data_IF_139811832037
#
_entry.id   IF_139811832037
#
_cell.length_a   1.000
_cell.length_b   1.000
_cell.length_c   1.000
_cell.angle_alpha   90.00
_cell.angle_beta   90.00
_cell.angle_gamma   90.00
#
_symmetry.space_group_name_H-M   'P 1'
#
loop_
_entity.id
_entity.type
_entity.pdbx_description
1 polymer ?
#
# COMPACT_ATOMS: atom_id res chain seq x y z
N UNK A 1 -8.00 8.40 75.43
CA UNK A 1 -8.84 7.93 74.38
C UNK A 1 -8.96 8.46 72.98
N UNK A 2 -7.47 8.31 72.30
CA UNK A 2 -9.16 7.78 70.99
C UNK A 2 -9.24 9.01 69.93
N UNK A 3 -8.02 9.13 68.56
CA UNK A 3 -8.34 8.89 67.62
C UNK A 3 -9.54 9.68 66.43
N UNK A 4 -9.20 9.82 65.71
CA UNK A 4 -8.21 9.41 64.23
C UNK A 4 -8.77 10.18 63.06
N UNK A 5 -8.66 10.96 62.09
CA UNK A 5 -8.91 10.88 60.74
C UNK A 5 -10.73 11.42 60.17
N UNK A 6 -10.04 12.14 59.07
CA UNK A 6 -10.16 11.95 57.49
C UNK A 6 -10.81 13.16 56.99
N UNK A 7 -9.73 14.22 55.88
CA UNK A 7 -10.17 15.26 55.65
C UNK A 7 -8.87 14.94 54.56
N UNK A 8 -10.06 13.65 53.22
CA UNK A 8 -9.47 13.65 52.35
C UNK A 8 -10.59 13.04 51.38
N UNK A 9 -10.88 13.40 50.12
CA UNK A 9 -12.05 13.39 49.10
C UNK A 9 -12.13 14.35 48.11
N UNK A 10 -11.28 15.48 47.64
CA UNK A 10 -11.27 16.34 46.42
C UNK A 10 -10.45 16.79 46.06
N UNK A 11 -9.68 15.46 45.36
CA UNK A 11 -9.19 15.38 44.19
C UNK A 11 -8.79 14.22 43.89
N UNK A 12 -9.15 13.67 42.95
CA UNK A 12 -9.56 12.40 42.06
C UNK A 12 -9.75 12.52 40.83
N UNK A 13 -9.75 13.51 40.14
CA UNK A 13 -10.13 14.12 38.71
C UNK A 13 -9.38 15.38 38.32
N UNK A 14 -8.20 14.83 37.62
CA UNK A 14 -6.98 15.19 37.05
C UNK A 14 -5.90 14.35 36.89
N UNK A 15 -6.05 13.41 36.76
CA UNK A 15 -5.33 12.66 35.90
C UNK A 15 -5.46 11.61 34.78
N UNK A 16 -6.07 12.38 33.65
CA UNK A 16 -6.75 11.75 32.30
C UNK A 16 -6.31 12.43 31.28
N UNK A 17 -5.04 13.12 31.59
CA UNK A 17 -4.42 14.04 30.32
C UNK A 17 -2.82 13.99 30.47
N UNK A 18 -2.52 13.03 30.07
CA UNK A 18 -0.65 12.73 29.69
C UNK A 18 -0.64 11.48 29.96
N UNK A 19 -0.98 10.60 28.38
CA UNK A 19 -0.47 9.72 28.40
C UNK A 19 -0.41 9.23 26.87
N UNK A 20 0.15 9.37 26.01
CA UNK A 20 0.47 9.11 24.60
C UNK A 20 1.74 9.99 23.31
N UNK A 21 3.03 10.22 24.41
CA UNK A 21 3.88 10.71 23.93
C UNK A 21 4.97 10.00 24.83
N UNK A 22 5.30 8.75 25.58
CA UNK A 22 6.22 7.84 26.30
C UNK A 22 6.33 7.11 25.90
N UNK A 23 6.07 6.48 24.73
CA UNK A 23 6.06 5.08 23.79
C UNK A 23 7.11 5.76 22.81
N UNK A 24 7.19 6.54 22.74
CA UNK A 24 8.26 6.83 21.61
C UNK A 24 9.62 7.39 22.05
N UNK A 25 10.14 7.31 23.75
CA UNK A 25 11.15 7.08 24.02
C UNK A 25 11.70 6.23 24.80
N UNK A 26 11.61 5.14 24.61
CA UNK A 26 11.96 3.73 25.15
C UNK A 26 13.19 3.00 24.59
N UNK A 27 13.89 3.55 23.47
CA UNK A 27 15.04 3.20 22.65
C UNK A 27 15.42 4.14 22.24
N UNK A 28 15.83 5.87 22.74
CA UNK A 28 16.62 6.37 22.19
C UNK A 28 17.74 6.57 23.50
N UNK A 29 19.18 6.95 22.88
CA UNK A 29 20.23 6.88 24.23
C UNK A 29 19.64 8.33 24.05
N UNK A 30 19.62 8.76 25.17
CA UNK A 30 19.43 10.49 25.54
C UNK A 30 20.82 11.02 24.97
N UNK A 31 20.59 12.05 24.45
CA UNK A 31 21.81 12.89 24.25
C UNK A 31 22.51 12.76 22.73
N UNK A 32 22.23 12.24 21.54
CA UNK A 32 22.51 12.34 20.39
C UNK A 32 21.98 13.02 19.90
N UNK A 33 22.54 13.53 19.12
CA UNK A 33 22.43 14.88 18.03
C UNK A 33 21.12 14.61 16.64
N UNK A 34 20.49 14.58 16.78
CA UNK A 34 19.59 14.25 15.62
C UNK A 34 19.51 15.20 14.30
N UNK A 35 19.23 14.81 13.26
CA UNK A 35 19.19 15.68 11.92
C UNK A 35 18.02 15.82 11.66
N UNK A 36 17.42 16.61 10.50
CA UNK A 36 16.23 16.62 9.68
C UNK A 36 16.34 16.55 8.48
N UNK A 37 15.12 15.11 8.44
CA UNK A 37 15.58 14.25 6.81
C UNK A 37 14.11 14.68 6.02
N UNK A 38 14.13 15.12 5.33
CA UNK A 38 12.88 16.03 4.57
C UNK A 38 12.71 15.02 3.02
N UNK A 39 11.34 15.23 3.07
CA UNK A 39 11.43 14.27 1.44
C UNK A 39 10.49 14.89 0.18
N UNK A 40 11.04 14.88 -0.64
CA UNK A 40 10.54 15.36 -1.87
C UNK A 40 10.31 14.16 -2.80
N UNK A 41 8.87 13.63 -2.97
CA UNK A 41 8.37 12.76 -4.07
C UNK A 41 8.13 13.12 -5.27
N UNK A 42 8.48 12.20 -6.30
CA UNK A 42 8.61 12.07 -7.51
C UNK A 42 8.19 10.53 -8.35
N UNK A 43 8.19 10.53 -9.55
CA UNK A 43 7.81 9.65 -9.93
C UNK A 43 6.53 8.78 -10.66
N UNK A 44 5.35 10.03 -9.71
CA UNK A 44 4.66 9.38 -10.08
C UNK A 44 3.39 10.60 -11.22
N UNK A 45 2.72 9.42 -12.04
CA UNK A 45 1.83 9.62 -13.29
C UNK A 45 0.57 9.04 -13.30
N UNK A 46 -0.21 9.38 -14.31
CA UNK A 46 -1.84 8.91 -14.60
C UNK A 46 -1.41 7.73 -15.63
N UNK A 47 -0.62 7.28 -16.16
CA UNK A 47 -0.79 6.57 -17.42
C UNK A 47 0.14 5.00 -16.76
N UNK A 48 -0.66 4.01 -16.91
CA UNK A 48 0.32 2.58 -16.49
C UNK A 48 0.79 2.40 -18.46
N UNK A 49 2.44 2.00 -18.07
CA UNK A 49 3.26 1.53 -19.46
C UNK A 49 4.02 3.20 -19.35
N UNK A 50 3.95 3.76 -18.74
CA UNK A 50 4.67 5.29 -18.73
C UNK A 50 6.01 4.94 -17.49
N UNK A 51 7.34 5.66 -17.97
CA UNK A 51 8.33 5.73 -17.05
C UNK A 51 7.83 6.42 -15.69
N UNK A 52 8.15 6.29 -14.54
CA UNK A 52 7.76 6.57 -13.15
C UNK A 52 9.29 7.61 -13.21
N UNK A 53 9.37 8.78 -13.94
CA UNK A 53 10.49 9.72 -13.65
C UNK A 53 10.20 11.15 -13.43
N UNK A 54 11.14 12.03 -12.39
CA UNK A 54 11.23 13.18 -12.62
C UNK A 54 10.09 13.77 -11.26
N UNK A 55 9.72 14.81 -11.12
CA UNK A 55 9.05 15.16 -9.98
C UNK A 55 7.65 15.65 -10.61
N UNK A 56 6.52 15.54 -10.49
CA UNK A 56 4.96 16.08 -11.03
C UNK A 56 5.28 17.15 -10.96
N UNK A 57 4.23 18.28 -11.67
CA UNK A 57 3.67 19.45 -12.04
C UNK A 57 2.67 19.74 -11.17
N UNK A 58 2.16 18.81 -10.95
CA UNK A 58 0.70 18.99 -10.02
C UNK A 58 0.62 17.96 -8.74
N UNK A 59 -0.41 18.61 -8.11
CA UNK A 59 -0.09 17.80 -6.62
C UNK A 59 -0.31 16.97 -5.86
N UNK A 60 0.26 16.14 -5.55
CA UNK A 60 0.47 14.88 -5.07
C UNK A 60 -0.78 14.20 -4.73
N UNK A 61 -1.76 14.79 -4.05
CA UNK A 61 -3.32 14.57 -4.12
C UNK A 61 -4.12 14.39 -5.35
N UNK A 62 -3.79 14.73 -6.60
CA UNK A 62 -4.24 14.09 -7.80
C UNK A 62 -3.54 12.69 -7.94
N UNK A 63 -2.95 12.14 -7.26
CA UNK A 63 -2.26 10.48 -7.46
C UNK A 63 -1.86 9.56 -6.73
N UNK A 64 -2.59 10.52 -5.06
CA UNK A 64 -2.86 9.06 -4.50
C UNK A 64 -3.33 10.03 -3.11
N UNK A 65 -3.82 8.78 -2.47
CA UNK A 65 -5.04 9.75 -1.41
C UNK A 65 -4.20 9.12 -0.12
N UNK A 66 -3.15 8.25 0.31
CA UNK A 66 -2.29 7.59 1.10
C UNK A 66 -0.68 8.32 0.55
N UNK A 67 -0.28 8.20 1.88
CA UNK A 67 1.65 8.43 1.54
C UNK A 67 1.89 7.43 2.88
N UNK A 68 2.72 6.36 3.43
CA UNK A 68 3.22 6.53 4.03
C UNK A 68 4.90 6.08 4.18
N UNK A 69 5.66 6.78 4.60
CA UNK A 69 7.20 6.51 5.09
C UNK A 69 7.56 6.03 5.87
N UNK A 70 8.35 5.26 6.15
CA UNK A 70 8.48 3.56 7.32
C UNK A 70 10.05 4.01 6.86
N UNK A 71 10.86 4.12 8.21
CA UNK A 71 12.33 4.06 8.63
C UNK A 71 12.63 2.99 9.51
N UNK A 72 13.82 2.61 8.63
CA UNK A 72 14.01 1.15 9.69
C UNK A 72 15.87 1.47 9.51
N UNK A 73 16.21 0.82 10.44
CA UNK A 73 17.66 0.49 11.07
C UNK A 73 18.33 -0.56 10.80
N UNK A 74 19.33 0.26 9.07
CA UNK A 74 20.35 -0.85 8.97
C UNK A 74 20.91 -1.76 9.46
N UNK A 75 21.42 -1.23 10.81
CA UNK A 75 21.99 -2.27 12.06
C UNK A 75 21.62 -3.07 12.36
N UNK A 76 19.79 -3.04 12.57
CA UNK A 76 19.37 -3.89 13.20
C UNK A 76 18.25 -4.67 12.80
N UNK A 77 17.86 -4.12 11.46
CA UNK A 77 16.61 -4.40 10.54
C UNK A 77 14.66 -3.75 11.14
N UNK A 78 15.05 -3.46 12.69
CA UNK A 78 13.90 -3.09 13.60
C UNK A 78 13.19 -1.39 12.40
N UNK A 79 12.25 -1.22 12.58
CA UNK A 79 11.38 -0.10 12.46
C UNK A 79 12.21 0.88 13.43
N UNK A 80 12.24 2.16 13.31
CA UNK A 80 12.62 3.06 14.04
C UNK A 80 11.79 4.45 14.10
N UNK A 81 10.69 4.62 13.19
CA UNK A 81 10.03 5.58 12.92
C UNK A 81 9.17 5.07 11.62
N UNK A 82 7.86 6.12 11.69
CA UNK A 82 6.80 5.52 10.78
C UNK A 82 6.04 7.20 10.32
N UNK A 83 5.48 7.67 9.65
CA UNK A 83 4.48 8.74 9.26
C UNK A 83 3.79 8.38 7.82
N UNK A 84 2.51 8.63 8.40
CA UNK A 84 1.71 8.03 7.37
C UNK A 84 0.46 9.33 6.79
N UNK A 85 0.34 9.83 6.33
CA UNK A 85 -0.18 11.13 5.96
C UNK A 85 -1.13 10.41 5.17
N UNK A 86 -2.73 11.02 5.34
CA UNK A 86 -3.74 11.09 4.09
C UNK A 86 -4.01 12.33 3.17
N UNK A 87 -4.50 12.45 2.54
CA UNK A 87 -4.57 13.23 1.52
C UNK A 87 -5.83 14.62 1.87
N UNK A 88 -6.39 14.12 2.89
CA UNK A 88 -7.70 15.34 4.03
C UNK A 88 -6.55 15.95 4.66
N UNK A 89 -5.03 15.80 4.80
CA UNK A 89 -4.53 16.60 5.86
C UNK A 89 -4.15 17.99 5.39
N UNK A 90 -4.35 19.01 6.11
CA UNK A 90 -3.25 20.28 5.22
C UNK A 90 -1.66 20.01 4.50
N UNK A 91 -1.19 19.46 5.57
CA UNK A 91 0.22 18.72 5.32
C UNK A 91 0.26 17.16 4.65
N UNK A 92 -0.42 17.31 3.41
CA UNK A 92 -0.34 16.02 2.75
C UNK A 92 0.99 15.86 1.67
N UNK A 93 2.11 15.19 2.52
CA UNK A 93 3.32 15.10 1.49
C UNK A 93 4.61 15.61 1.99
N UNK A 94 3.99 16.47 3.18
CA UNK A 94 5.03 16.92 3.99
C UNK A 94 5.59 16.03 4.95
N UNK A 95 6.55 14.85 4.67
CA UNK A 95 6.70 14.38 5.77
C UNK A 95 7.98 14.84 6.04
N UNK A 96 8.93 14.79 7.60
CA UNK A 96 9.87 15.09 7.98
C UNK A 96 10.30 14.09 8.99
N UNK A 97 11.92 13.84 9.16
CA UNK A 97 12.25 12.53 10.76
C UNK A 97 12.91 13.61 11.01
N UNK A 98 12.93 13.72 12.44
CA UNK A 98 14.54 13.71 13.39
C UNK A 98 15.16 12.88 13.41
N UNK A 99 16.06 12.09 12.55
CA UNK A 99 17.20 10.75 12.74
C UNK A 99 18.29 11.28 13.26
N UNK A 100 18.71 9.78 14.66
CA UNK A 100 20.32 9.98 14.75
C UNK A 100 21.11 10.19 13.78
N UNK A 101 22.21 10.08 13.83
CA UNK A 101 23.15 9.86 12.94
C UNK A 101 23.26 8.18 12.77
N UNK A 102 23.48 7.83 11.85
CA UNK A 102 23.10 6.04 11.24
C UNK A 102 23.13 5.72 9.25
N UNK A 103 23.05 4.72 9.27
CA UNK A 103 22.53 3.89 8.04
C UNK A 103 20.73 3.76 7.88
N UNK A 104 19.96 4.00 7.61
CA UNK A 104 18.93 3.91 7.78
C UNK A 104 18.02 3.26 5.81
N UNK A 105 17.36 2.61 5.73
CA UNK A 105 16.51 2.08 4.92
C UNK A 105 15.02 2.74 4.82
N UNK A 106 14.70 3.63 3.84
CA UNK A 106 13.34 4.48 3.96
C UNK A 106 12.38 3.47 3.11
N UNK A 107 11.46 3.48 3.58
CA UNK A 107 10.48 2.66 2.74
C UNK A 107 9.45 3.59 2.38
N UNK A 108 8.98 3.50 0.96
CA UNK A 108 7.85 4.78 0.55
C UNK A 108 6.96 4.18 0.40
N UNK A 109 5.60 4.01 0.72
CA UNK A 109 4.38 3.60 -0.09
C UNK A 109 3.37 4.48 -0.12
N UNK A 110 2.71 4.41 -1.04
CA UNK A 110 1.18 5.57 -1.71
C UNK A 110 0.77 4.48 -2.49
N UNK A 111 -0.87 5.12 -2.35
CA UNK A 111 -2.00 4.30 -3.09
C UNK A 111 -3.18 5.30 -3.19
N UNK A 112 -3.91 5.74 -4.13
CA UNK A 112 -5.20 5.83 -4.04
C UNK A 112 -6.15 5.27 -3.57
N UNK A 113 -6.21 3.87 -2.95
CA UNK A 113 -6.89 3.30 -2.13
C UNK A 113 -6.18 3.31 -0.42
N UNK A 114 -7.11 3.31 0.61
CA UNK A 114 -6.03 3.38 1.90
C UNK A 114 -5.79 1.64 2.17
N UNK A 115 -4.84 1.69 2.99
CA UNK A 115 -3.36 0.67 3.44
C UNK A 115 -3.38 0.70 4.44
N UNK A 116 -2.63 -0.52 5.23
CA UNK A 116 -2.34 -0.56 6.57
C UNK A 116 -0.76 -0.95 5.86
N UNK A 117 0.72 -0.94 7.22
CA UNK A 117 1.30 -1.16 7.36
C UNK A 117 1.49 -2.29 8.43
N UNK A 118 1.76 -3.33 8.14
CA UNK A 118 1.94 -4.26 8.77
C UNK A 118 0.93 -4.88 8.99
N UNK A 119 -0.48 -4.24 8.58
CA UNK A 119 -1.76 -4.37 9.00
C UNK A 119 -2.92 -4.83 8.01
N UNK A 120 -3.68 -4.91 7.86
CA UNK A 120 -4.81 -5.65 7.08
C UNK A 120 -6.11 -5.12 6.91
N UNK A 121 -6.72 -4.96 8.58
CA UNK A 121 -7.57 -4.02 8.79
C UNK A 121 -8.01 -2.91 9.66
N UNK A 122 -9.14 -1.95 9.01
CA UNK A 122 -9.03 -1.13 10.01
C UNK A 122 -9.61 -0.30 11.43
N UNK A 123 -9.82 -1.66 11.95
CA UNK A 123 -9.71 -1.49 13.32
C UNK A 123 -8.50 -1.75 14.14
N UNK A 124 -7.34 -2.10 13.59
CA UNK A 124 -5.85 -1.95 13.68
C UNK A 124 -5.19 -1.19 13.66
N UNK A 125 -5.69 -0.40 13.21
CA UNK A 125 -5.34 1.05 13.41
C UNK A 125 -5.13 2.12 14.72
N UNK A 126 -5.88 1.55 15.43
CA UNK A 126 -5.39 2.19 17.46
C UNK A 126 -3.87 1.91 17.64
N UNK A 127 -2.81 0.86 16.71
CA UNK A 127 -1.74 0.68 17.40
C UNK A 127 -0.91 0.31 16.11
N UNK A 128 0.17 1.10 15.94
CA UNK A 128 1.27 0.82 14.90
C UNK A 128 1.49 -0.53 15.15
N UNK A 129 1.59 -1.47 13.96
CA UNK A 129 2.27 -3.31 14.37
C UNK A 129 3.61 -2.47 14.02
N UNK A 130 4.85 -2.53 14.08
CA UNK A 130 6.25 -2.61 14.11
C UNK A 130 6.71 -3.94 13.61
N UNK A 131 7.26 -4.28 12.40
CA UNK A 131 7.99 -5.40 11.63
C UNK A 131 9.36 -5.14 12.06
N UNK A 132 9.85 -6.02 11.70
CA UNK A 132 11.30 -5.89 10.83
C UNK A 132 11.32 -5.93 9.39
N UNK A 133 12.35 -5.49 8.94
CA UNK A 133 12.10 -4.88 7.41
C UNK A 133 11.85 -6.25 6.40
N UNK A 134 12.31 -7.31 7.15
CA UNK A 134 11.87 -8.58 6.55
C UNK A 134 10.52 -8.82 6.31
N UNK A 135 10.18 -8.78 6.97
CA UNK A 135 8.74 -9.16 7.55
C UNK A 135 7.73 -7.79 7.34
N UNK A 136 8.11 -7.19 7.07
CA UNK A 136 7.15 -5.33 6.63
C UNK A 136 6.83 -5.89 5.56
N UNK A 137 4.85 -5.23 5.32
CA UNK A 137 4.55 -5.17 4.50
C UNK A 137 3.77 -3.80 4.40
N UNK A 138 3.03 -3.67 3.14
CA UNK A 138 1.70 -2.66 2.75
C UNK A 138 0.53 -3.88 2.74
N UNK A 139 -0.34 -3.56 3.04
CA UNK A 139 -1.86 -4.43 2.81
C UNK A 139 -2.68 -3.10 2.79
N UNK A 140 -3.53 -3.70 1.72
CA UNK A 140 -5.11 -3.07 1.67
C UNK A 140 -5.89 -3.23 2.70
N UNK A 141 -6.71 -2.16 3.39
CA UNK A 141 -7.72 -2.36 4.87
C UNK A 141 -9.05 -3.17 4.06
N UNK A 142 -9.23 -4.12 4.56
CA UNK A 142 -10.02 -4.59 4.72
C UNK A 142 -11.14 -4.51 5.67
N UNK A 143 -12.42 -4.31 5.20
CA UNK A 143 -13.51 -4.07 6.20
C UNK A 143 -13.91 -5.63 7.16
N UNK A 144 -13.59 -6.47 6.58
CA UNK A 144 -13.73 -8.00 7.42
C UNK A 144 -12.84 -8.27 8.00
N UNK A 145 -12.79 -9.02 9.39
CA UNK A 145 -12.10 -9.74 10.15
C UNK A 145 -11.40 -11.11 9.62
N UNK A 146 -12.36 -11.82 8.55
CA UNK A 146 -12.07 -12.80 8.55
C UNK A 146 -11.34 -12.77 6.96
N UNK A 147 -10.02 -13.60 7.04
CA UNK A 147 -9.38 -13.75 5.77
C UNK A 147 -10.23 -14.15 4.42
N UNK A 148 -11.52 -15.45 5.02
CA UNK A 148 -11.75 -15.74 3.60
C UNK A 148 -12.84 -14.21 2.87
N UNK A 149 -12.74 -13.33 3.97
CA UNK A 149 -13.93 -12.32 2.78
C UNK A 149 -12.99 -10.74 2.98
N UNK A 150 -11.72 -11.39 2.06
CA UNK A 150 -10.98 -10.61 1.94
C UNK A 150 -11.64 -10.06 0.25
N UNK A 151 -11.69 -8.91 0.01
CA UNK A 151 -12.62 -8.37 -1.28
C UNK A 151 -11.25 -7.16 -2.15
N UNK A 152 -11.46 -7.56 -3.37
CA UNK A 152 -10.65 -6.45 -4.03
C UNK A 152 -10.41 -5.23 -3.88
N UNK A 153 -9.44 -4.56 -4.25
CA UNK A 153 -9.09 -3.17 -3.67
C UNK A 153 -8.13 -2.48 -4.83
N UNK A 154 -7.33 -2.95 -5.26
CA UNK A 154 -6.48 -2.39 -5.88
C UNK A 154 -6.65 -1.21 -6.65
N UNK A 155 -5.58 -0.19 -6.67
CA UNK A 155 -6.16 1.27 -7.30
C UNK A 155 -3.93 1.39 -7.70
N UNK A 156 -4.28 2.38 -8.13
CA UNK A 156 -2.78 3.24 -8.27
C UNK A 156 -1.99 3.36 -7.10
N UNK A 157 -0.70 2.37 -7.17
CA UNK A 157 0.24 2.10 -5.97
C UNK A 157 1.34 1.88 -6.49
N UNK A 158 2.34 2.38 -5.68
CA UNK A 158 3.37 3.00 -5.64
C UNK A 158 4.04 2.54 -4.90
N UNK A 159 5.65 2.32 -5.01
CA UNK A 159 6.45 2.01 -3.84
C UNK A 159 8.08 2.59 -4.38
N UNK A 160 8.49 2.72 -3.57
CA UNK A 160 9.90 3.30 -3.15
C UNK A 160 10.68 2.93 -1.96
N UNK A 161 12.11 2.36 -2.48
CA UNK A 161 12.80 2.41 -1.58
C UNK A 161 14.22 3.04 -1.30
N UNK A 162 14.74 3.41 -0.46
CA UNK A 162 15.73 4.26 -0.64
C UNK A 162 17.14 4.08 0.74
N UNK A 163 17.82 3.64 0.93
CA UNK A 163 19.22 3.35 1.41
C UNK A 163 20.29 4.89 1.59
N UNK A 164 20.11 5.42 3.14
CA UNK A 164 20.45 6.64 3.04
C UNK A 164 21.51 7.01 4.25
N UNK A 165 22.70 7.32 4.81
CA UNK A 165 23.25 7.89 5.55
C UNK A 165 23.26 8.88 6.09
N UNK A 166 22.60 9.09 6.88
CA UNK A 166 22.42 10.14 7.98
C UNK A 166 23.18 10.55 9.25
N UNK A 167 24.22 12.10 8.50
CA UNK A 167 24.90 12.98 9.13
C UNK A 167 25.07 14.02 8.96
N UNK A 168 23.90 14.58 8.71
CA UNK A 168 23.48 16.44 8.65
C UNK A 168 22.26 16.19 8.25
N UNK A 169 21.45 17.32 8.45
CA UNK A 169 19.99 17.65 7.82
C UNK A 169 20.37 17.29 6.32
N UNK A 170 18.94 16.92 5.30
CA UNK A 170 19.08 16.74 4.18
C UNK A 170 17.49 16.17 3.41
N UNK A 171 17.81 16.58 2.42
CA UNK A 171 16.11 16.25 1.35
C UNK A 171 16.37 14.95 1.18
N UNK A 172 15.88 13.85 1.00
CA UNK A 172 15.74 12.56 -0.40
C UNK A 172 14.93 12.82 -0.75
N UNK A 173 15.29 12.48 -2.31
CA UNK A 173 14.57 12.45 -3.20
C UNK A 173 14.12 11.21 -3.68
N UNK A 174 12.86 11.15 -3.33
CA UNK A 174 12.11 9.51 -3.60
C UNK A 174 11.31 9.66 -5.02
N UNK A 175 11.93 8.36 -6.43
CA UNK A 175 11.20 8.33 -7.20
C UNK A 175 10.08 6.97 -6.94
N UNK A 176 8.94 7.24 -7.08
CA UNK A 176 8.20 6.15 -6.82
C UNK A 176 7.48 5.09 -7.69
N UNK A 177 7.54 3.98 -7.86
CA UNK A 177 7.13 2.64 -8.76
C UNK A 177 5.84 2.50 -8.99
N UNK A 178 4.94 2.32 -9.42
CA UNK A 178 3.56 1.76 -9.77
C UNK A 178 4.38 0.49 -9.48
N UNK A 179 3.70 -0.17 -8.69
CA UNK A 179 3.76 -1.86 -8.73
C UNK A 179 2.83 -2.80 -8.90
N UNK A 180 1.38 -1.99 -9.30
CA UNK A 180 0.29 -2.73 -10.13
C UNK A 180 1.23 -2.88 -11.50
N UNK A 181 -0.34 -3.36 -11.89
CA UNK A 181 0.04 -3.80 -13.92
C UNK A 181 -1.52 -3.43 -13.71
N UNK A 182 -1.57 -3.68 -15.18
CA UNK A 182 -3.17 -3.32 -15.58
C UNK A 182 -3.58 -4.46 -16.79
N UNK A 183 -4.63 -5.05 -16.83
CA UNK A 183 -4.70 -6.23 -17.37
C UNK A 183 -6.00 -5.65 -18.13
N UNK A 184 -6.03 -5.68 -19.60
CA UNK A 184 -7.18 -5.17 -20.75
C UNK A 184 -7.83 -6.34 -21.28
N UNK A 185 -9.10 -6.77 -21.26
CA UNK A 185 -9.60 -7.96 -22.06
C UNK A 185 -10.68 -7.22 -23.23
N UNK A 186 -10.19 -8.30 -24.61
CA UNK A 186 -10.98 -7.94 -25.56
C UNK A 186 -11.64 -9.37 -26.29
N UNK A 187 -12.42 -9.53 -26.02
CA UNK A 187 -13.13 -10.49 -27.02
C UNK A 187 -14.03 -10.11 -28.12
N UNK A 188 -13.78 -10.46 -29.58
CA UNK A 188 -14.22 -10.17 -30.83
C UNK A 188 -15.20 -10.94 -31.12
N UNK A 189 -15.40 -12.50 -30.83
CA UNK A 189 -16.64 -12.80 -31.47
C UNK A 189 -17.82 -13.04 -30.35
N UNK A 190 -17.89 -11.89 -29.40
CA UNK A 190 -19.05 -12.23 -28.62
C UNK A 190 -19.42 -10.65 -28.80
N UNK A 191 -20.69 -10.31 -28.65
CA UNK A 191 -21.36 -8.85 -28.43
C UNK A 191 -21.80 -8.77 -26.09
N UNK A 192 -21.57 -9.76 -25.48
CA UNK A 192 -21.67 -9.71 -24.41
C UNK A 192 -20.62 -10.13 -23.28
N UNK A 193 -20.13 -10.15 -23.26
CA UNK A 193 -19.39 -11.16 -22.46
C UNK A 193 -18.78 -10.55 -20.70
N UNK A 194 -18.54 -11.34 -19.78
CA UNK A 194 -17.82 -10.86 -18.38
C UNK A 194 -17.31 -11.44 -18.22
N UNK A 195 -16.38 -10.70 -17.05
CA UNK A 195 -14.53 -10.89 -16.78
C UNK A 195 -14.93 -11.09 -14.86
N UNK A 196 -14.09 -12.44 -14.52
CA UNK A 196 -14.14 -12.71 -13.05
C UNK A 196 -12.34 -12.88 -13.05
N UNK A 197 -11.84 -12.35 -11.89
CA UNK A 197 -10.66 -12.45 -11.64
C UNK A 197 -10.90 -13.43 -10.84
N UNK A 198 -9.30 -14.21 -10.82
CA UNK A 198 -8.75 -14.85 -9.28
C UNK A 198 -7.45 -15.06 -9.30
N UNK A 199 -6.98 -15.42 -8.40
CA UNK A 199 -5.55 -15.47 -7.40
C UNK A 199 -4.76 -14.17 -7.52
N UNK A 200 -5.90 -13.14 -8.14
CA UNK A 200 -5.14 -11.68 -7.03
C UNK A 200 -5.28 -11.76 -5.54
N UNK A 201 -3.77 -10.63 -5.21
CA UNK A 201 -3.57 -10.47 -4.10
C UNK A 201 -4.24 -8.83 -3.02
N UNK A 202 -3.92 -9.10 -2.12
CA UNK A 202 -4.15 -7.68 -0.95
C UNK A 202 -3.47 -6.69 -0.60
N UNK A 203 -1.53 -7.63 -0.57
CA UNK A 203 -0.74 -7.57 0.14
C UNK A 203 0.54 -7.59 -0.54
N UNK A 204 1.51 -6.42 -0.22
CA UNK A 204 3.01 -6.98 -0.56
C UNK A 204 4.02 -6.53 0.59
N UNK A 205 4.90 -7.50 0.48
CA UNK A 205 6.00 -7.15 1.19
C UNK A 205 7.60 -6.67 0.38
N UNK A 206 7.88 -5.68 1.67
CA UNK A 206 8.91 -4.46 1.44
C UNK A 206 9.75 -5.04 0.66
N UNK A 207 10.45 -5.97 1.33
CA UNK A 207 12.22 -6.55 1.38
C UNK A 207 12.01 -7.54 -0.16
N UNK A 208 10.91 -8.27 -0.03
CA UNK A 208 10.94 -9.21 -1.51
C UNK A 208 10.29 -8.49 -3.00
N UNK A 209 9.24 -7.80 -2.43
CA UNK A 209 8.35 -7.50 -3.43
C UNK A 209 7.32 -8.41 -3.52
N UNK A 210 7.43 -9.43 -3.63
CA UNK A 210 6.63 -10.56 -3.32
C UNK A 210 4.86 -9.88 -3.06
N UNK A 211 3.91 -10.63 -3.56
CA UNK A 211 2.63 -10.30 -2.94
C UNK A 211 2.03 -11.51 -2.08
N UNK A 212 1.08 -11.21 -1.53
CA UNK A 212 0.28 -12.44 -0.61
C UNK A 212 -1.08 -11.76 -0.52
N UNK A 213 -1.30 -12.04 0.43
CA UNK A 213 -3.70 -12.16 1.02
C UNK A 213 -4.37 -12.29 0.15
N UNK A 214 -4.58 -13.67 -0.82
CA UNK A 214 -5.31 -14.04 -1.37
C UNK A 214 -6.38 -13.21 -1.37
N UNK A 215 -7.51 -12.68 -2.57
CA UNK A 215 -8.64 -12.18 -2.46
C UNK A 215 -9.81 -13.66 -2.07
N UNK A 216 -10.64 -13.56 -1.66
CA UNK A 216 -11.27 -15.26 -0.99
C UNK A 216 -13.10 -15.01 -1.79
N UNK A 217 -13.52 -13.24 -1.11
CA UNK A 217 -14.43 -12.88 -1.82
C UNK A 217 -14.62 -12.05 -3.07
N UNK A 218 -14.35 -12.67 -4.37
CA UNK A 218 -14.64 -12.27 -5.59
C UNK A 218 -15.75 -11.87 -6.08
N UNK A 219 -16.30 -11.16 -4.94
CA UNK A 219 -17.45 -9.63 -5.78
C UNK A 219 -16.46 -8.61 -6.47
N UNK A 220 -15.64 -9.28 -7.29
CA UNK A 220 -15.24 -8.26 -8.37
C UNK A 220 -16.20 -7.68 -9.09
N UNK A 221 -16.11 -6.09 -9.23
CA UNK A 221 -17.43 -6.03 -10.26
C UNK A 221 -17.24 -6.12 -11.33
N UNK A 222 -18.35 -7.18 -11.46
CA UNK A 222 -18.24 -8.37 -12.86
C UNK A 222 -18.10 -7.58 -13.56
N UNK A 223 -17.30 -7.30 -14.56
CA UNK A 223 -16.64 -6.66 -15.69
C UNK A 223 -17.73 -6.42 -16.80
N UNK A 224 -18.61 -6.00 -17.54
CA UNK A 224 -19.24 -6.42 -18.49
C UNK A 224 -18.58 -5.28 -19.29
N UNK A 225 -18.79 -5.90 -20.84
CA UNK A 225 -17.76 -5.12 -21.75
C UNK A 225 -19.33 -4.03 -22.28
N UNK A 226 -20.54 -4.37 -22.32
CA UNK A 226 -21.68 -3.63 -22.08
C UNK A 226 -21.44 -2.15 -21.11
N UNK A 227 -20.73 -2.23 -20.13
CA UNK A 227 -20.19 -0.85 -19.66
C UNK A 227 -18.84 -0.61 -19.74
N UNK A 228 -18.52 -0.86 -20.92
CA UNK A 228 -17.48 0.08 -21.59
C UNK A 228 -15.86 -0.96 -21.53
N UNK A 229 -14.63 -0.49 -22.08
CA UNK A 229 -13.68 -1.57 -21.92
C UNK A 229 -13.06 -1.53 -20.32
N UNK A 230 -13.23 -3.48 -21.10
CA UNK A 230 -12.60 -4.05 -19.08
C UNK A 230 -11.12 -3.75 -19.19
N UNK A 231 -10.80 -3.10 -18.01
CA UNK A 231 -9.29 -2.66 -17.54
C UNK A 231 -9.94 -2.66 -16.04
N UNK A 232 -8.78 -3.64 -15.60
CA UNK A 232 -8.52 -4.19 -14.37
C UNK A 232 -7.04 -4.04 -13.96
N UNK A 233 -6.74 -3.20 -12.95
CA UNK A 233 -5.62 -3.10 -12.14
C UNK A 233 -5.46 -3.86 -11.31
N UNK A 234 -4.09 -4.53 -11.30
CA UNK A 234 -3.98 -5.57 -10.62
C UNK A 234 -2.71 -5.57 -10.08
N UNK A 235 -2.68 -5.78 -8.50
CA UNK A 235 -1.13 -5.77 -7.71
C UNK A 235 -0.50 -7.42 -7.92
N UNK A 236 -1.33 -8.62 -8.24
CA UNK A 236 -0.75 -9.56 -8.17
C UNK A 236 0.34 -9.70 -9.40
N UNK A 237 1.49 -9.17 -9.30
CA UNK A 237 2.16 -9.05 -10.29
C UNK A 237 3.73 -9.93 -10.40
N UNK A 238 3.93 -11.06 -9.12
CA UNK A 238 4.74 -11.83 -9.06
C UNK A 238 4.14 -13.33 -9.66
N UNK A 239 3.12 -13.59 -9.96
CA UNK A 239 2.33 -14.55 -10.40
C UNK A 239 1.72 -14.58 -11.75
N UNK A 240 1.17 -15.35 -12.47
CA UNK A 240 -0.28 -15.23 -13.30
C UNK A 240 -1.60 -15.14 -12.78
N UNK A 241 -2.44 -14.51 -12.74
CA UNK A 241 -3.65 -14.42 -12.26
C UNK A 241 -4.60 -15.12 -12.92
N UNK A 242 -5.61 -15.86 -12.62
CA UNK A 242 -6.68 -16.61 -13.48
C UNK A 242 -7.72 -16.30 -13.71
N UNK A 243 -8.00 -15.54 -15.40
CA UNK A 243 -8.97 -14.81 -15.75
C UNK A 243 -10.44 -15.60 -16.19
N UNK A 244 -11.27 -15.69 -15.39
CA UNK A 244 -12.48 -16.39 -16.27
C UNK A 244 -13.34 -15.47 -16.96
N UNK A 245 -13.89 -15.98 -18.03
CA UNK A 245 -14.51 -15.63 -19.29
C UNK A 245 -15.97 -15.77 -19.32
N UNK A 246 -16.81 -15.51 -19.10
CA UNK A 246 -18.21 -15.56 -19.11
C UNK A 246 -19.35 -15.02 -20.47
N UNK A 247 -20.31 -16.03 -21.01
CA UNK A 247 -20.54 -15.53 -22.15
C UNK A 247 -21.08 -16.54 -23.41
N UNK A 248 -20.58 -17.36 -23.42
CA UNK A 248 -21.01 -18.29 -24.19
C UNK A 248 -21.18 -19.32 -24.16
N UNK A 249 -21.90 -19.92 -22.50
CA UNK A 249 -22.23 -20.64 -21.94
C UNK A 249 -21.34 -21.52 -20.91
N UNK A 250 -20.29 -22.19 -21.46
CA UNK A 250 -19.65 -22.80 -20.35
C UNK A 250 -18.13 -21.32 -20.44
N UNK A 251 -17.62 -21.31 -19.14
CA UNK A 251 -16.96 -20.42 -18.78
C UNK A 251 -15.42 -20.84 -19.18
N UNK A 252 -14.72 -20.16 -20.16
CA UNK A 252 -13.36 -20.14 -19.93
C UNK A 252 -11.97 -19.41 -19.10
N UNK A 253 -10.96 -20.54 -18.88
CA UNK A 253 -10.23 -19.85 -17.93
C UNK A 253 -8.88 -19.84 -18.41
N UNK A 254 -8.04 -18.51 -18.59
CA UNK A 254 -6.80 -18.02 -19.21
C UNK A 254 -5.56 -17.44 -18.00
N UNK A 255 -4.81 -18.14 -17.84
CA UNK A 255 -3.96 -17.72 -16.76
C UNK A 255 -2.95 -16.80 -17.44
N UNK A 256 -3.19 -15.34 -16.73
CA UNK A 256 -2.41 -14.25 -17.71
C UNK A 256 -1.53 -13.68 -16.55
N UNK A 257 -0.30 -13.60 -16.88
CA UNK A 257 1.14 -12.86 -16.46
C UNK A 257 0.85 -11.71 -16.37
N UNK A 258 1.16 -10.80 -15.17
CA UNK A 258 0.38 -9.74 -14.97
C UNK A 258 1.98 -8.92 -14.38
N UNK A 259 2.36 -7.66 -14.85
CA UNK A 259 3.98 -7.12 -14.68
C UNK A 259 3.70 -5.70 -13.98
N UNK A 260 4.88 -5.40 -13.53
CA UNK A 260 4.46 -3.65 -12.88
C UNK A 260 4.85 -3.38 -13.84
N UNK A 261 3.87 -1.89 -14.05
CA UNK A 261 3.95 -0.99 -14.60
C UNK A 261 3.93 -1.01 -16.03
N UNK A 262 3.20 -2.33 -16.58
CA UNK A 262 2.73 -2.55 -18.17
C UNK A 262 1.05 -2.73 -17.97
N UNK A 263 1.39 -3.29 -19.44
CA UNK A 263 -0.48 -3.05 -20.12
C UNK A 263 -0.40 -4.64 -20.40
N UNK A 264 -1.04 -5.37 -19.58
CA UNK A 264 -0.94 -6.44 -20.21
C UNK A 264 -2.52 -6.95 -21.12
N UNK A 265 -2.50 -7.61 -22.23
CA UNK A 265 -3.67 -7.18 -23.16
C UNK A 265 -4.17 -9.15 -23.74
N UNK A 266 -5.41 -9.69 -22.74
CA UNK A 266 -5.70 -10.30 -23.40
C UNK A 266 -6.96 -10.46 -24.54
N UNK A 267 -6.53 -10.84 -25.61
CA UNK A 267 -7.33 -10.77 -27.04
C UNK A 267 -7.82 -11.72 -27.04
N UNK A 268 -8.78 -12.28 -27.75
CA UNK A 268 -9.38 -13.80 -27.69
C UNK A 268 -10.72 -13.95 -28.36
N UNK A 269 -11.07 -15.19 -28.98
CA UNK A 269 -12.60 -15.71 -29.18
C UNK A 269 -12.92 -16.28 -28.62
N UNK A 270 -14.20 -17.00 -27.98
CA UNK A 270 -14.84 -17.33 -27.03
C UNK A 270 -15.33 -18.53 -27.61
N UNK A 271 -16.00 -18.21 -28.65
CA UNK A 271 -16.39 -19.56 -29.03
C UNK A 271 -15.56 -20.26 -30.41
N UNK A 272 -13.97 -19.86 -30.32
CA UNK A 272 -13.36 -20.85 -31.64
C UNK A 272 -12.25 -20.93 -30.42
N UNK A 273 -12.57 -20.38 -29.28
CA UNK A 273 -11.36 -20.72 -27.92
C UNK A 273 -9.94 -20.79 -28.60
N UNK A 274 -9.43 -19.50 -29.22
CA UNK A 274 -8.32 -18.74 -29.38
C UNK A 274 -7.87 -17.43 -28.56
N UNK A 275 -6.77 -17.36 -27.87
CA UNK A 275 -6.47 -16.47 -26.92
C UNK A 275 -5.26 -16.02 -27.33
N UNK A 276 -4.39 -14.70 -27.58
CA UNK A 276 -3.44 -14.21 -27.23
C UNK A 276 -3.53 -13.44 -26.10
N UNK A 277 -2.36 -13.53 -25.50
CA UNK A 277 -1.41 -12.34 -24.52
C UNK A 277 -0.51 -11.49 -25.20
N UNK A 278 -0.36 -10.63 -25.03
CA UNK A 278 0.60 -9.60 -25.61
C UNK A 278 0.72 -8.91 -24.03
N UNK A 279 2.03 -7.55 -24.22
CA UNK A 279 2.63 -6.84 -22.73
C UNK A 279 2.86 -5.59 -23.58
N UNK A 280 2.60 -4.45 -23.47
CA UNK A 280 2.73 -3.10 -23.89
C UNK A 280 3.24 -2.45 -22.53
#
# INVERSE_FOLDING_TARGET
MKTLIIFISLVFLTTLSGCEQAFLDLHDGHGKKKYLVDFRFGGYNHTVGEPNTGFQTEPLKNYVSQLSVIVYSMETGNEVARQTHLFTQSNFGDIEFELPKGNYRFVAASSQTPFGINQFRLQDTLSAVMLPYQEANMQYWQKSHSEANRTYQTTDTFLAQVDANIASDKTLDIIMQRIIGKLEVRISDLTDYQVEIYLEQTAVMFASGSTFGRVQNYTFPRSSNLDGPIDILLLNTSRPVLVQLLGAGTPREVYVPIHKNQITVLEGKMVTQEFNISVK
#
